data_IF_518160828708
#
_entry.id   IF_518160828708
#
_cell.length_a   1.000
_cell.length_b   1.000
_cell.length_c   1.000
_cell.angle_alpha   90.00
_cell.angle_beta   90.00
_cell.angle_gamma   90.00
#
_symmetry.space_group_name_H-M   'P 1'
#
loop_
_entity.id
_entity.type
_entity.pdbx_description
1 polymer ?
#
# COMPACT_ATOMS: atom_id res chain seq x y z
N UNK A 1 28.13 -7.43 -1.68
CA UNK A 1 27.35 -5.80 -1.48
C UNK A 1 28.04 -5.32 -0.40
N UNK A 2 28.92 -4.10 -0.48
CA UNK A 2 29.44 -3.22 0.47
C UNK A 2 28.67 -2.04 0.65
N UNK A 3 27.86 -1.74 1.28
CA UNK A 3 27.25 -1.06 1.91
C UNK A 3 27.61 0.24 2.86
N UNK A 4 27.74 1.04 3.08
CA UNK A 4 28.31 2.72 3.38
C UNK A 4 27.03 2.89 3.99
N UNK A 5 26.99 3.54 5.46
CA UNK A 5 26.31 3.79 6.62
C UNK A 5 25.46 5.18 6.01
N UNK A 6 25.96 5.77 4.90
CA UNK A 6 25.93 7.23 4.19
C UNK A 6 24.58 6.55 2.83
N UNK A 7 24.30 4.93 2.58
CA UNK A 7 24.00 4.69 1.64
C UNK A 7 22.77 4.11 1.82
N UNK A 8 22.08 3.79 3.02
CA UNK A 8 20.85 3.16 3.90
C UNK A 8 19.62 4.27 3.71
N UNK A 9 18.81 4.31 2.99
CA UNK A 9 17.43 5.27 2.54
C UNK A 9 16.29 4.26 2.90
N UNK A 10 15.13 5.19 3.08
CA UNK A 10 13.76 3.86 3.11
C UNK A 10 13.53 3.75 1.99
N UNK A 11 14.11 3.42 0.83
CA UNK A 11 14.53 2.26 -0.59
C UNK A 11 14.91 0.77 -0.27
N UNK A 12 16.55 0.99 0.13
CA UNK A 12 17.17 0.12 0.36
C UNK A 12 16.50 -0.90 2.01
N UNK A 13 15.73 -0.72 2.50
CA UNK A 13 15.06 -0.90 3.95
C UNK A 13 13.81 -1.39 3.14
N UNK A 14 13.12 -0.80 2.24
CA UNK A 14 11.83 -1.26 1.73
C UNK A 14 11.93 -2.36 0.95
N UNK A 15 13.05 -2.41 -0.10
CA UNK A 15 14.16 -3.86 -0.82
C UNK A 15 13.88 -5.16 0.18
N UNK A 16 14.85 -4.62 1.15
CA UNK A 16 15.64 -5.72 1.91
C UNK A 16 14.29 -6.51 2.52
N UNK A 17 13.28 -5.65 3.12
CA UNK A 17 11.78 -5.83 3.50
C UNK A 17 10.88 -6.63 2.64
N UNK A 18 11.00 -6.64 1.49
CA UNK A 18 10.70 -7.08 0.64
C UNK A 18 10.78 -8.44 0.57
N UNK A 19 12.44 -8.90 0.43
CA UNK A 19 13.12 -10.10 0.40
C UNK A 19 12.97 -10.90 0.91
N UNK A 20 13.11 -10.55 2.33
CA UNK A 20 13.08 -10.68 3.83
C UNK A 20 11.69 -11.70 4.18
N UNK A 21 10.51 -10.44 3.90
CA UNK A 21 9.03 -10.97 4.89
C UNK A 21 8.29 -11.40 3.35
N UNK A 22 8.94 -11.64 2.04
CA UNK A 22 7.58 -12.41 0.77
C UNK A 22 7.17 -13.69 1.22
N UNK A 23 5.71 -12.75 0.89
CA UNK A 23 4.14 -14.10 1.56
C UNK A 23 4.28 -13.29 2.43
N UNK A 24 4.72 -12.67 3.50
CA UNK A 24 4.08 -12.50 4.83
C UNK A 24 2.99 -11.53 5.16
N UNK A 25 2.16 -10.99 4.03
CA UNK A 25 1.34 -10.12 4.30
C UNK A 25 2.17 -8.72 4.78
N UNK A 26 3.23 -8.66 4.44
CA UNK A 26 3.73 -7.14 5.12
C UNK A 26 3.89 -6.20 3.91
N UNK A 27 4.27 -6.45 2.69
CA UNK A 27 4.49 -5.18 1.34
C UNK A 27 3.32 -4.28 1.40
N UNK A 28 2.06 -4.87 1.76
CA UNK A 28 1.40 -3.63 1.56
C UNK A 28 0.93 -2.66 2.73
N UNK A 29 0.71 -2.90 3.67
CA UNK A 29 1.19 -2.33 4.74
C UNK A 29 2.65 -1.58 4.97
N UNK A 30 3.58 -1.84 4.90
CA UNK A 30 4.90 -1.06 4.69
C UNK A 30 5.20 0.13 3.82
N UNK A 31 4.23 -0.67 2.23
CA UNK A 31 4.20 0.64 1.12
C UNK A 31 3.28 1.73 1.04
N UNK A 32 1.79 1.28 2.16
CA UNK A 32 1.12 2.40 2.80
C UNK A 32 1.61 3.06 3.41
N UNK A 33 2.30 2.72 4.65
CA UNK A 33 2.67 3.74 5.78
C UNK A 33 4.21 4.68 5.57
N UNK A 34 4.35 4.50 4.08
CA UNK A 34 6.13 5.18 3.26
C UNK A 34 5.48 5.87 2.53
N UNK A 35 3.93 5.74 1.98
CA UNK A 35 3.61 6.39 1.25
C UNK A 35 3.97 5.91 -0.10
N UNK A 36 4.49 4.99 -0.44
CA UNK A 36 4.88 4.46 -1.60
C UNK A 36 4.49 3.29 -2.28
N UNK A 37 3.17 3.23 -1.86
CA UNK A 37 2.04 1.70 -2.71
C UNK A 37 1.80 2.20 -3.94
N UNK A 38 1.42 3.33 -4.73
CA UNK A 38 1.23 3.50 -5.48
C UNK A 38 1.65 3.89 -6.29
N UNK A 39 3.19 4.71 -6.54
CA UNK A 39 4.38 4.30 -7.19
C UNK A 39 4.93 3.29 -7.82
N UNK A 40 5.30 2.17 -6.13
CA UNK A 40 6.53 1.18 -6.35
C UNK A 40 5.31 -0.11 -6.97
N UNK A 41 4.08 0.22 -7.35
CA UNK A 41 3.29 -1.02 -7.28
C UNK A 41 2.96 -0.88 -9.28
N UNK A 42 2.97 0.58 -9.28
CA UNK A 42 2.74 1.01 -10.89
C UNK A 42 4.33 0.68 -11.66
N UNK A 43 5.16 1.26 -10.92
CA UNK A 43 6.75 0.59 -10.88
C UNK A 43 7.48 -1.07 -11.11
N UNK A 44 6.90 -1.74 -10.36
CA UNK A 44 7.02 -3.45 -10.16
C UNK A 44 6.09 -4.32 -11.05
N UNK A 45 4.68 -3.56 -10.69
CA UNK A 45 3.79 -4.69 -11.26
C UNK A 45 2.91 -4.43 -12.97
N UNK A 46 3.28 -5.17 -13.44
CA UNK A 46 3.30 -4.49 -15.04
C UNK A 46 1.36 -4.37 -15.34
N UNK A 47 0.86 -5.46 -14.46
CA UNK A 47 -0.53 -5.78 -14.69
C UNK A 47 -1.11 -4.09 -14.09
N UNK A 48 -1.11 -4.32 -12.88
CA UNK A 48 -1.56 -2.79 -12.70
C UNK A 48 -0.95 -1.70 -12.95
N UNK A 49 0.29 -1.47 -13.73
CA UNK A 49 0.42 -0.88 -14.72
C UNK A 49 -0.28 -0.67 -16.10
N UNK A 50 -0.67 -1.44 -16.33
CA UNK A 50 -1.37 -1.55 -17.59
C UNK A 50 -2.68 -1.26 -17.22
N UNK A 51 -3.38 -1.96 -15.71
CA UNK A 51 -5.02 -1.55 -15.84
C UNK A 51 -5.01 0.64 -14.99
N UNK A 52 -4.02 0.50 -14.74
CA UNK A 52 -3.99 2.00 -14.03
C UNK A 52 -4.81 2.36 -13.03
N UNK A 53 -5.63 1.57 -12.18
CA UNK A 53 -6.54 1.94 -11.23
C UNK A 53 -6.26 2.12 -9.85
N UNK A 54 -4.63 2.26 -9.60
CA UNK A 54 -3.75 2.55 -8.45
C UNK A 54 -3.86 3.88 -7.91
N UNK A 55 -5.08 4.32 -7.71
CA UNK A 55 -5.48 6.12 -7.28
C UNK A 55 -5.56 6.02 -5.76
N UNK A 56 -5.50 7.07 -5.23
CA UNK A 56 -5.61 7.46 -3.76
C UNK A 56 -6.68 6.68 -3.08
N UNK A 57 -7.79 6.67 -3.85
CA UNK A 57 -8.99 5.40 -2.95
C UNK A 57 -8.45 4.09 -2.16
N UNK A 58 -7.45 3.16 -3.09
CA UNK A 58 -6.98 2.23 -2.74
C UNK A 58 -6.52 2.29 -1.69
N UNK A 59 -5.43 3.52 -0.85
CA UNK A 59 -4.81 3.29 0.59
C UNK A 59 -6.08 3.06 1.40
N UNK A 60 -7.14 2.67 1.60
CA UNK A 60 -7.95 2.46 2.45
C UNK A 60 -8.92 1.17 1.64
N UNK A 61 -9.56 0.63 2.74
CA UNK A 61 -10.43 -0.41 2.31
C UNK A 61 -12.00 0.30 2.79
N UNK A 62 -13.09 -0.46 1.62
CA UNK A 62 -14.17 -0.13 2.03
C UNK A 62 -14.97 -0.43 3.37
N UNK A 63 -15.41 0.49 4.25
CA UNK A 63 -16.09 -0.02 5.20
C UNK A 63 -17.33 -0.81 4.39
N UNK A 64 -16.97 -2.18 5.13
CA UNK A 64 -18.73 -2.74 4.71
C UNK A 64 -19.94 -2.02 4.89
N UNK A 65 -20.86 -2.67 3.86
CA UNK A 65 -22.17 -1.90 4.03
C UNK A 65 -22.83 -2.18 4.58
N UNK A 66 -22.74 -3.50 5.23
CA UNK A 66 -23.46 -3.93 6.62
C UNK A 66 -23.36 -2.85 7.79
N UNK A 67 -22.16 -2.43 8.05
CA UNK A 67 -21.72 -1.73 9.16
C UNK A 67 -22.42 -0.34 9.39
N UNK A 68 -22.33 0.52 7.93
CA UNK A 68 -23.00 1.86 7.36
C UNK A 68 -24.21 1.56 7.43
N UNK A 69 -24.81 0.69 6.77
CA UNK A 69 -26.50 0.29 6.67
C UNK A 69 -27.33 0.12 8.75
N UNK A 70 -25.95 -0.47 9.69
CA UNK A 70 -26.71 -0.96 10.51
C UNK A 70 -27.03 0.33 11.40
N UNK A 71 -25.77 1.48 10.67
CA UNK A 71 -25.15 2.55 11.95
C UNK A 71 -26.60 3.94 11.84
N UNK A 72 -26.50 4.27 13.11
CA UNK A 72 -27.21 5.46 13.33
C UNK A 72 -27.04 6.17 13.45
N UNK A 73 -25.50 6.58 13.26
CA UNK A 73 -24.91 8.05 13.69
C UNK A 73 -24.47 8.47 12.60
N UNK A 74 -24.26 8.13 11.30
CA UNK A 74 -24.09 8.49 10.24
C UNK A 74 -22.55 8.21 9.80
N UNK A 75 -21.98 6.94 9.57
CA UNK A 75 -20.61 6.83 9.38
C UNK A 75 -20.57 7.08 7.75
N UNK A 76 -19.70 8.02 7.69
CA UNK A 76 -19.40 8.02 5.61
C UNK A 76 -18.71 7.10 5.65
N UNK A 77 -18.45 6.61 4.38
CA UNK A 77 -17.36 5.69 3.35
C UNK A 77 -16.35 6.51 3.45
N UNK A 78 -14.73 5.76 3.22
CA UNK A 78 -13.87 5.75 3.07
C UNK A 78 -13.49 6.52 1.30
N UNK A 79 -13.29 7.90 1.06
CA UNK A 79 -13.46 8.64 -0.44
C UNK A 79 -13.22 7.57 -1.12
N UNK A 80 -13.64 7.27 -2.29
CA UNK A 80 -14.13 6.64 -3.68
C UNK A 80 -14.22 5.28 -3.33
N UNK A 81 -15.18 4.89 -2.34
CA UNK A 81 -15.33 3.51 -2.07
C UNK A 81 -17.02 4.00 -2.29
#
# INVERSE_FOLDING_TARGET
>A
MIINEVDIDINTILDERARELAGEYKRWPDLKRTNTLIERTLKHNNLAKKTNKMDNHILLRPIPQTVIDQDSEGIEQNAGY
#
